data_IF_297220671219
#
_entry.id   IF_297220671219
#
_cell.length_a   1.000
_cell.length_b   1.000
_cell.length_c   1.000
_cell.angle_alpha   90.00
_cell.angle_beta   90.00
_cell.angle_gamma   90.00
#
_symmetry.space_group_name_H-M   'P 1'
#
loop_
_entity.id
_entity.type
_entity.pdbx_description
1 polymer ?
#
# COMPACT_ATOMS: atom_id res chain seq x y z
N UNK A 1 -10.23 11.33 5.44
CA UNK A 1 -9.67 10.66 4.44
C UNK A 1 -8.37 10.74 4.48
N UNK A 2 -7.48 9.67 4.86
CA UNK A 2 -5.98 9.65 4.77
C UNK A 2 -5.90 9.20 3.69
N UNK A 3 -5.22 9.03 2.57
CA UNK A 3 -5.16 8.17 1.56
C UNK A 3 -3.51 7.95 0.91
N UNK A 4 -3.20 6.68 1.30
CA UNK A 4 -1.91 6.27 0.79
C UNK A 4 -1.30 6.49 -0.52
N UNK A 5 -0.35 7.34 -1.01
CA UNK A 5 0.44 7.73 -1.77
C UNK A 5 0.33 6.86 -2.70
N UNK A 6 0.31 6.62 -3.95
CA UNK A 6 0.20 5.69 -5.23
C UNK A 6 1.58 4.79 -5.21
N UNK A 7 2.82 5.69 -5.05
CA UNK A 7 4.20 4.92 -4.94
C UNK A 7 4.73 4.52 -3.88
N UNK A 8 4.21 4.15 -2.88
CA UNK A 8 4.94 3.85 -0.78
C UNK A 8 5.21 2.60 -1.52
N UNK A 9 5.07 1.69 -1.95
CA UNK A 9 4.96 0.29 -2.22
C UNK A 9 5.78 0.13 -3.68
N UNK A 10 6.40 0.96 -4.60
CA UNK A 10 7.07 0.96 -5.53
C UNK A 10 8.13 0.42 -5.11
N UNK A 11 8.96 0.49 -4.44
CA UNK A 11 10.38 0.11 -3.64
C UNK A 11 10.30 -1.39 -3.28
N UNK A 12 8.99 -1.92 -3.10
CA UNK A 12 9.42 -2.67 -1.91
C UNK A 12 8.83 -4.14 -2.92
N UNK A 13 10.60 -4.60 -3.66
CA UNK A 13 10.17 -5.02 -4.73
C UNK A 13 10.24 -7.17 -4.27
N UNK A 14 10.48 -6.96 -3.33
CA UNK A 14 10.63 -8.40 -2.69
C UNK A 14 9.55 -8.32 -1.21
N UNK A 15 8.41 -7.48 -1.32
CA UNK A 15 7.58 -7.65 0.01
C UNK A 15 6.33 -8.42 -0.09
N UNK A 16 6.94 -9.80 1.11
CA UNK A 16 6.64 -10.93 1.36
C UNK A 16 5.09 -10.82 1.93
N UNK A 17 4.79 -9.85 3.15
CA UNK A 17 3.71 -9.66 3.94
C UNK A 17 3.50 -8.11 3.99
N UNK A 18 2.30 -7.86 3.63
CA UNK A 18 1.82 -6.12 4.11
C UNK A 18 0.75 -6.81 5.00
N UNK A 19 1.30 -6.03 6.33
CA UNK A 19 0.28 -5.87 7.57
C UNK A 19 -0.51 -4.91 7.84
N UNK A 20 -1.57 -5.08 7.45
CA UNK A 20 -2.67 -3.88 7.85
C UNK A 20 -2.89 -3.35 9.33
N UNK A 21 -2.48 -4.29 10.07
CA UNK A 21 -3.23 -4.61 11.48
C UNK A 21 -3.40 -2.64 12.12
N UNK A 22 -4.31 -1.81 12.98
CA UNK A 22 -4.18 -0.92 13.15
C UNK A 22 -4.42 0.39 12.13
N UNK A 23 -4.76 -0.15 11.28
CA UNK A 23 -4.72 1.16 10.84
C UNK A 23 -5.95 1.97 9.96
N UNK A 24 -5.86 3.63 10.09
CA UNK A 24 -6.72 4.56 9.67
C UNK A 24 -7.64 4.01 8.42
N UNK A 25 -6.66 3.49 6.86
CA UNK A 25 -6.77 3.37 5.79
C UNK A 25 -7.91 2.22 5.64
N UNK A 26 -9.27 2.81 5.07
CA UNK A 26 -10.24 2.15 5.05
C UNK A 26 -10.43 1.99 3.30
N UNK A 27 -9.47 2.32 2.48
CA UNK A 27 -9.07 2.05 1.15
C UNK A 27 -8.01 2.68 0.31
N UNK A 28 -7.71 1.45 0.01
CA UNK A 28 -6.13 1.31 -1.32
C UNK A 28 -6.30 2.47 -2.37
N UNK A 29 -5.20 2.77 -2.84
CA UNK A 29 -5.56 3.66 -4.18
C UNK A 29 -5.67 2.44 -5.39
N UNK A 30 -6.11 2.61 -6.33
CA UNK A 30 -6.04 2.11 -7.57
C UNK A 30 -4.52 1.53 -7.94
N UNK A 31 -4.14 0.44 -8.03
CA UNK A 31 -2.73 0.57 -8.82
C UNK A 31 -1.70 0.72 -7.73
N UNK A 32 -2.00 0.66 -6.28
CA UNK A 32 -1.02 0.84 -5.23
C UNK A 32 -0.34 -0.29 -4.53
N UNK A 33 -0.22 -1.58 -5.85
CA UNK A 33 0.30 -2.61 -6.21
C UNK A 33 1.10 -2.68 -7.04
N UNK A 34 0.62 -1.55 -8.25
CA UNK A 34 1.71 -1.89 -9.09
C UNK A 34 2.41 -1.70 -9.79
N UNK A 35 3.30 -3.06 -9.85
CA UNK A 35 4.86 -3.28 -9.69
C UNK A 35 5.39 -4.05 -8.10
N UNK A 36 4.40 -4.82 -7.22
CA UNK A 36 4.79 -5.92 -6.48
C UNK A 36 4.91 -7.55 -7.45
#
# INVERSE_FOLDING_TARGET
IQTLPTDVFIELTELKTLGFNRNAFTILPPGAFDGL
#
